data_IF_335119199600
#
_entry.id   IF_335119199600
#
_cell.length_a   1.000
_cell.length_b   1.000
_cell.length_c   1.000
_cell.angle_alpha   90.00
_cell.angle_beta   90.00
_cell.angle_gamma   90.00
#
_symmetry.space_group_name_H-M   'P 1'
#
loop_
_entity.id
_entity.type
_entity.pdbx_description
1 polymer ?
#
# COMPACT_ATOMS: atom_id res chain seq x y z
N UNK A 1 27.95 -15.94 22.85
CA UNK A 1 27.15 -16.55 23.08
C UNK A 1 26.15 -16.34 22.23
N UNK A 2 25.59 -17.27 21.68
CA UNK A 2 24.79 -16.82 20.26
C UNK A 2 23.82 -16.76 20.28
N UNK A 3 23.35 -15.00 19.97
CA UNK A 3 22.18 -14.62 19.49
C UNK A 3 21.16 -15.15 18.78
N UNK A 4 20.21 -15.86 18.74
CA UNK A 4 19.58 -16.22 17.67
C UNK A 4 18.57 -15.01 16.88
N UNK A 5 18.23 -14.74 15.71
CA UNK A 5 17.78 -14.07 14.87
C UNK A 5 16.54 -14.77 15.16
N UNK A 6 15.50 -13.73 15.45
CA UNK A 6 14.05 -14.21 15.50
C UNK A 6 13.74 -13.02 14.25
N UNK A 7 13.49 -14.17 13.30
CA UNK A 7 12.93 -13.71 11.74
C UNK A 7 11.15 -13.60 12.55
N UNK A 8 10.96 -11.44 12.58
CA UNK A 8 9.74 -11.13 12.37
C UNK A 8 9.17 -11.44 10.99
N UNK A 9 8.16 -12.54 11.23
CA UNK A 9 7.21 -11.95 10.07
C UNK A 9 6.27 -11.02 10.55
N UNK A 10 6.15 -10.09 9.87
CA UNK A 10 5.19 -8.72 9.43
C UNK A 10 3.77 -9.45 8.42
N UNK A 11 3.12 -10.04 9.58
CA UNK A 11 1.80 -10.81 8.92
C UNK A 11 1.52 -8.92 8.36
N UNK A 12 0.63 -9.57 7.00
CA UNK A 12 -0.25 -7.89 6.89
C UNK A 12 -1.71 -8.30 7.69
N UNK A 13 -1.62 -6.99 8.09
CA UNK A 13 -2.98 -7.19 9.17
C UNK A 13 -4.25 -7.33 8.14
N UNK A 14 -5.20 -8.39 7.87
CA UNK A 14 -6.48 -8.92 7.88
C UNK A 14 -7.06 -7.91 8.88
N UNK A 15 -7.82 -6.88 8.95
CA UNK A 15 -9.02 -6.72 9.76
C UNK A 15 -10.17 -7.24 9.22
N UNK A 16 -10.22 -8.00 10.29
CA UNK A 16 -11.55 -9.23 10.30
C UNK A 16 -12.61 -8.07 10.76
N UNK A 17 -13.29 -7.83 10.60
CA UNK A 17 -14.56 -7.09 11.35
C UNK A 17 -15.61 -7.95 11.16
N UNK A 18 -16.08 -9.09 12.16
CA UNK A 18 -17.17 -9.42 12.39
C UNK A 18 -18.39 -8.78 12.53
N UNK A 19 -19.61 -8.15 11.62
CA UNK A 19 -20.61 -8.10 11.94
C UNK A 19 -21.27 -8.68 13.30
N UNK A 20 -21.74 -8.59 14.05
CA UNK A 20 -22.90 -8.91 14.54
C UNK A 20 -24.23 -8.75 14.11
N UNK A 21 -25.07 -9.71 13.74
CA UNK A 21 -25.96 -9.82 12.77
C UNK A 21 -27.37 -9.00 14.59
N UNK A 22 -28.28 -7.58 13.70
CA UNK A 22 -29.23 -8.22 14.85
C UNK A 22 -30.40 -8.30 14.10
N UNK A 23 -31.03 -9.12 15.40
CA UNK A 23 -32.72 -10.04 14.27
C UNK A 23 -33.71 -8.70 13.88
N UNK A 24 -34.45 -9.23 12.93
CA UNK A 24 -35.51 -9.47 12.98
C UNK A 24 -36.76 -8.20 12.68
N UNK A 25 -36.58 -7.59 11.34
CA UNK A 25 -38.05 -7.88 10.48
C UNK A 25 -38.63 -7.77 8.84
N UNK A 26 -39.37 -7.91 8.69
CA UNK A 26 -39.51 -8.75 7.18
C UNK A 26 -39.66 -7.17 6.39
N UNK A 27 -38.77 -7.05 5.37
CA UNK A 27 -39.56 -6.39 4.11
C UNK A 27 -38.09 -6.11 3.13
N UNK A 28 -37.98 -6.84 1.98
CA UNK A 28 -36.71 -7.19 1.00
C UNK A 28 -35.85 -7.30 1.54
N UNK A 29 -35.27 -8.90 1.00
CA UNK A 29 -33.52 -8.92 1.09
C UNK A 29 -32.88 -8.33 0.19
N UNK A 30 -32.20 -7.39 0.64
CA UNK A 30 -31.11 -6.75 0.93
C UNK A 30 -30.70 -6.07 1.92
N UNK A 31 -29.01 -7.30 2.28
CA UNK A 31 -28.19 -6.67 3.22
C UNK A 31 -27.71 -5.17 2.97
N UNK A 32 -27.95 -4.30 3.72
CA UNK A 32 -27.01 -3.18 3.42
C UNK A 32 -25.65 -3.04 4.31
N UNK A 33 -25.01 -2.66 2.93
CA UNK A 33 -23.47 -2.31 3.94
C UNK A 33 -23.01 -0.96 3.94
N UNK A 34 -23.15 -0.14 5.46
CA UNK A 34 -22.70 1.05 5.57
C UNK A 34 -21.01 1.53 6.18
N UNK A 35 -20.45 0.47 6.65
CA UNK A 35 -19.32 0.45 7.20
C UNK A 35 -18.06 1.11 6.48
N UNK A 36 -17.91 2.16 7.03
CA UNK A 36 -16.56 2.52 6.46
C UNK A 36 -15.40 1.61 5.98
N UNK A 37 -14.31 1.85 5.25
CA UNK A 37 -13.36 0.91 5.08
C UNK A 37 -12.00 1.89 4.48
N UNK A 38 -11.03 1.81 4.78
CA UNK A 38 -9.64 1.99 4.25
C UNK A 38 -9.86 1.53 2.85
N UNK A 39 -9.00 2.65 2.26
CA UNK A 39 -8.39 1.90 1.15
C UNK A 39 -7.46 0.27 0.80
N UNK A 40 -7.56 -0.37 -0.05
CA UNK A 40 -6.56 -1.77 -0.30
C UNK A 40 -7.60 -2.46 0.89
N UNK A 41 -7.79 -2.56 1.53
CA UNK A 41 -8.79 -3.72 2.69
C UNK A 41 -10.09 -3.90 2.13
N UNK A 42 -10.13 -5.72 2.27
CA UNK A 42 -10.83 -6.37 1.59
C UNK A 42 -12.71 -6.10 2.37
N UNK A 43 -13.69 -5.76 1.77
CA UNK A 43 -14.93 -5.90 2.22
C UNK A 43 -15.29 -7.65 2.27
N UNK A 44 -15.35 -8.22 3.39
CA UNK A 44 -16.23 -9.94 3.47
C UNK A 44 -17.43 -10.16 3.57
N UNK A 45 -18.35 -10.80 2.96
CA UNK A 45 -19.40 -10.99 3.20
C UNK A 45 -19.39 -12.48 3.24
N UNK A 46 -20.03 -13.27 3.84
CA UNK A 46 -20.12 -14.35 4.35
C UNK A 46 -21.74 -14.94 3.71
N UNK A 47 -21.23 -16.01 2.99
CA UNK A 47 -22.78 -16.61 2.26
C UNK A 47 -23.51 -17.29 3.64
N UNK A 48 -24.58 -17.16 3.47
CA UNK A 48 -25.55 -18.03 3.87
C UNK A 48 -25.22 -19.68 3.33
N UNK A 49 -25.25 -20.81 4.78
CA UNK A 49 -24.80 -21.89 4.58
C UNK A 49 -25.00 -22.61 3.53
N UNK A 50 -26.57 -21.92 2.92
CA UNK A 50 -27.05 -23.10 1.39
C UNK A 50 -27.00 -22.64 0.52
N UNK A 51 -25.60 -21.35 0.34
CA UNK A 51 -25.27 -21.20 -0.81
C UNK A 51 -23.59 -21.62 -1.18
N UNK A 52 -23.41 -22.37 -2.09
CA UNK A 52 -22.33 -22.16 -2.87
C UNK A 52 -21.35 -21.62 -3.93
N UNK A 53 -20.11 -21.21 -3.62
CA UNK A 53 -19.65 -20.25 -3.88
C UNK A 53 -19.30 -20.54 -5.42
N UNK A 54 -19.00 -22.12 -5.42
CA UNK A 54 -18.41 -22.58 -6.50
C UNK A 54 -19.55 -22.65 -7.99
N UNK A 55 -20.97 -22.59 -7.62
CA UNK A 55 -22.06 -22.38 -8.85
C UNK A 55 -22.55 -20.59 -8.77
N UNK A 56 -21.85 -19.94 -8.37
CA UNK A 56 -22.23 -18.61 -8.35
C UNK A 56 -21.30 -17.39 -9.00
N UNK A 57 -21.85 -16.67 -9.57
CA UNK A 57 -21.00 -15.64 -10.44
C UNK A 57 -21.35 -14.57 -10.12
N UNK A 58 -20.71 -13.49 -9.65
CA UNK A 58 -21.11 -12.19 -9.49
C UNK A 58 -21.63 -11.05 -10.40
N UNK A 59 -22.38 -10.15 -10.55
CA UNK A 59 -22.98 -9.21 -11.64
C UNK A 59 -22.69 -8.33 -10.56
N UNK A 60 -21.59 -6.74 -11.03
CA UNK A 60 -21.38 -5.54 -10.31
C UNK A 60 -22.69 -4.35 -11.69
N UNK A 61 -23.32 -3.90 -10.29
CA UNK A 61 -24.26 -2.83 -10.51
C UNK A 61 -24.39 -1.28 -9.66
N UNK A 62 -22.77 -1.68 -8.95
CA UNK A 62 -22.73 0.00 -8.62
C UNK A 62 -23.26 1.06 -9.00
N UNK A 63 -23.00 2.03 -8.80
CA UNK A 63 -23.74 3.32 -9.30
C UNK A 63 -22.86 4.00 -9.17
N UNK A 64 -22.08 4.28 -7.96
CA UNK A 64 -20.65 5.78 -7.78
C UNK A 64 -19.68 4.70 -7.07
N UNK A 65 -18.65 5.17 -7.05
CA UNK A 65 -16.89 4.38 -6.32
C UNK A 65 -16.33 3.03 -7.62
N UNK A 66 -16.89 2.86 -8.18
CA UNK A 66 -16.33 2.04 -8.73
C UNK A 66 -14.69 2.19 -9.14
N UNK A 67 -14.65 3.21 -9.27
CA UNK A 67 -12.99 3.05 -9.25
C UNK A 67 -12.23 2.67 -8.39
N UNK A 68 -13.12 3.20 -7.28
CA UNK A 68 -12.17 2.37 -5.77
C UNK A 68 -11.87 0.99 -5.77
N UNK A 69 -12.91 0.04 -6.51
CA UNK A 69 -13.19 -1.15 -6.15
C UNK A 69 -12.20 -2.16 -6.97
N UNK A 70 -11.60 -2.66 -6.65
CA UNK A 70 -10.23 -3.26 -7.43
C UNK A 70 -10.69 -4.70 -8.16
N UNK A 71 -11.92 -5.15 -7.01
CA UNK A 71 -12.13 -6.59 -7.94
C UNK A 71 -13.60 -6.83 -7.16
N UNK A 72 -14.50 -7.47 -7.41
CA UNK A 72 -15.71 -8.24 -6.83
C UNK A 72 -16.05 -9.89 -7.64
N UNK A 73 -15.32 -10.30 -6.29
CA UNK A 73 -15.43 -12.22 -6.49
C UNK A 73 -16.45 -12.54 -5.56
N UNK A 74 -16.91 -13.73 -5.88
CA UNK A 74 -17.59 -14.83 -4.69
C UNK A 74 -16.78 -16.43 -5.23
N UNK A 75 -16.43 -16.93 -3.91
CA UNK A 75 -15.35 -17.44 -3.85
C UNK A 75 -15.16 -17.87 -2.30
N UNK A 76 -14.04 -18.51 -1.95
CA UNK A 76 -13.26 -18.93 -0.22
C UNK A 76 -12.60 -17.81 -0.11
N UNK A 77 -12.96 -17.17 1.25
CA UNK A 77 -12.18 -16.53 1.60
C UNK A 77 -10.75 -16.93 2.30
N UNK A 78 -10.24 -16.68 3.15
CA UNK A 78 -8.61 -17.06 4.13
C UNK A 78 -9.02 -17.99 4.81
N UNK A 79 -10.07 -17.79 5.53
CA UNK A 79 -10.52 -18.91 6.29
C UNK A 79 -11.50 -20.38 5.37
N UNK A 80 -11.74 -20.35 4.41
CA UNK A 80 -12.31 -21.30 3.27
C UNK A 80 -13.53 -21.07 3.37
N UNK A 81 -14.49 -19.83 3.91
CA UNK A 81 -15.66 -19.91 4.07
C UNK A 81 -16.28 -19.10 2.85
N UNK A 82 -17.09 -19.29 1.82
CA UNK A 82 -17.88 -19.00 1.11
C UNK A 82 -18.30 -17.75 1.63
N UNK A 83 -18.06 -16.78 0.59
CA UNK A 83 -17.92 -15.17 0.55
C UNK A 83 -18.17 -14.63 -0.48
N UNK A 84 -18.53 -13.23 -0.76
CA UNK A 84 -19.00 -12.35 -1.50
C UNK A 84 -17.60 -11.54 -0.89
N UNK A 85 -16.62 -11.14 -2.10
CA UNK A 85 -15.41 -10.73 -1.64
C UNK A 85 -15.42 -9.03 -2.58
N UNK A 86 -15.31 -8.08 -2.15
CA UNK A 86 -14.66 -7.00 -2.82
C UNK A 86 -13.31 -6.22 -2.24
N UNK A 87 -12.75 -6.11 -3.25
CA UNK A 87 -11.57 -5.91 -2.66
C UNK A 87 -11.53 -4.30 -3.26
N UNK A 88 -11.00 -3.59 -2.11
CA UNK A 88 -11.06 -2.29 -2.53
C UNK A 88 -9.45 -1.75 -3.16
N UNK A 89 -9.49 -0.94 -4.22
CA UNK A 89 -8.35 -0.50 -4.38
C UNK A 89 -7.07 0.48 -3.69
N UNK A 90 -6.37 -0.06 -3.46
CA UNK A 90 -5.20 0.45 -2.66
C UNK A 90 -5.02 2.33 -3.41
N UNK A 91 -4.83 2.68 -2.34
CA UNK A 91 -4.61 4.44 -2.61
C UNK A 91 -4.09 4.95 -1.68
N UNK A 92 -3.54 6.40 -2.12
CA UNK A 92 -3.30 7.22 -0.74
C UNK A 92 -3.75 8.80 -0.82
N UNK A 93 -4.76 8.47 -1.54
CA UNK A 93 -5.61 9.90 -1.25
C UNK A 93 -6.13 10.27 -0.35
N UNK A 94 -6.31 11.73 0.02
CA UNK A 94 -7.05 12.00 0.99
C UNK A 94 -8.13 12.31 0.98
N UNK A 95 -9.05 12.19 0.19
CA UNK A 95 -10.21 12.24 -0.07
C UNK A 95 -11.34 10.73 -0.13
N UNK A 96 -12.22 11.10 0.67
CA UNK A 96 -13.74 10.30 0.93
C UNK A 96 -13.95 9.89 -0.77
N UNK A 97 -14.22 8.57 -0.86
CA UNK A 97 -14.89 8.06 -2.09
C UNK A 97 -16.30 7.16 -1.52
N UNK A 98 -17.24 7.72 -2.06
CA UNK A 98 -18.80 6.60 -1.80
C UNK A 98 -18.90 5.89 -2.85
N UNK A 99 -18.36 4.25 -1.87
CA UNK A 99 -19.16 3.21 -2.73
C UNK A 99 -20.79 3.22 -2.66
N UNK A 100 -21.27 2.86 -3.83
CA UNK A 100 -22.83 2.99 -3.75
C UNK A 100 -23.22 2.17 -5.02
N UNK A 101 -24.16 1.40 -4.73
CA UNK A 101 -25.35 0.55 -5.61
C UNK A 101 -25.20 -0.98 -5.35
N UNK A 102 -25.33 -1.94 -6.16
CA UNK A 102 -25.56 -3.68 -5.80
C UNK A 102 -24.87 -4.33 -5.95
N UNK A 103 -24.59 -5.70 -5.91
CA UNK A 103 -23.95 -6.12 -6.21
C UNK A 103 -24.90 -7.51 -6.09
N UNK A 104 -25.09 -8.64 -7.39
CA UNK A 104 -25.67 -9.49 -7.35
C UNK A 104 -25.20 -10.85 -7.45
N UNK A 105 -25.47 -11.46 -6.69
CA UNK A 105 -25.08 -13.14 -6.89
C UNK A 105 -25.83 -13.81 -7.56
N UNK A 106 -25.80 -14.52 -9.02
CA UNK A 106 -26.25 -15.24 -10.30
C UNK A 106 -25.94 -16.70 -10.08
N UNK A 107 -26.57 -17.79 -10.58
CA UNK A 107 -26.09 -18.94 -11.14
C UNK A 107 -25.35 -19.21 -12.51
N UNK A 108 -23.92 -19.61 -12.25
CA UNK A 108 -23.03 -19.70 -13.10
C UNK A 108 -23.65 -19.63 -14.38
N UNK A 109 -24.74 -20.81 -14.52
CA UNK A 109 -25.23 -21.23 -15.73
C UNK A 109 -26.52 -20.83 -16.24
N UNK A 110 -27.66 -20.85 -15.19
CA UNK A 110 -28.88 -20.73 -15.51
C UNK A 110 -28.99 -19.16 -16.01
N UNK A 111 -28.29 -18.03 -15.08
CA UNK A 111 -28.04 -16.67 -14.98
C UNK A 111 -29.30 -16.07 -13.65
N UNK A 112 -29.85 -17.15 -12.83
CA UNK A 112 -30.88 -17.16 -12.16
C UNK A 112 -30.43 -16.31 -10.99
N UNK A 113 -30.93 -15.28 -10.75
CA UNK A 113 -30.80 -14.35 -9.47
C UNK A 113 -30.94 -14.80 -8.11
N UNK A 114 -29.63 -14.88 -7.54
CA UNK A 114 -29.71 -16.04 -6.21
C UNK A 114 -30.10 -15.01 -5.04
N UNK A 115 -29.39 -14.13 -4.95
CA UNK A 115 -29.43 -12.74 -3.74
C UNK A 115 -28.49 -11.57 -4.12
N UNK A 116 -28.65 -10.10 -3.73
CA UNK A 116 -28.29 -8.90 -3.98
C UNK A 116 -27.75 -8.72 -2.70
N UNK A 117 -26.68 -7.70 -2.95
CA UNK A 117 -26.01 -6.90 -1.73
C UNK A 117 -26.38 -5.53 -2.30
N UNK A 118 -26.66 -4.92 -1.33
CA UNK A 118 -26.56 -3.30 -1.12
C UNK A 118 -26.01 -2.27 -0.91
N UNK A 119 -24.62 -1.61 -1.36
CA UNK A 119 -23.54 -0.83 -0.71
C UNK A 119 -24.00 0.06 -0.57
N UNK A 120 -23.98 1.11 0.23
CA UNK A 120 -23.70 2.22 0.64
C UNK A 120 -22.40 2.78 1.39
N UNK A 121 -21.31 2.83 0.97
CA UNK A 121 -20.19 3.21 2.18
C UNK A 121 -18.96 3.93 1.63
N UNK A 122 -18.35 4.75 2.68
CA UNK A 122 -17.21 5.54 2.30
C UNK A 122 -15.96 4.90 2.75
N UNK A 123 -15.09 5.02 1.16
CA UNK A 123 -14.06 4.52 1.48
C UNK A 123 -12.86 5.58 1.55
N UNK A 124 -12.24 5.34 2.45
CA UNK A 124 -11.41 6.97 2.93
C UNK A 124 -10.01 6.39 3.72
N UNK A 125 -9.17 6.84 4.30
CA UNK A 125 -8.38 7.01 5.39
C UNK A 125 -8.69 8.19 6.39
N UNK A 126 -8.54 7.18 7.50
CA UNK A 126 -8.64 8.27 9.33
C UNK A 126 -7.65 9.59 8.90
N UNK A 127 -8.50 10.70 9.28
CA UNK A 127 -7.55 11.57 9.49
C UNK A 127 -7.06 11.96 10.98
N UNK A 128 -6.16 12.16 11.21
CA UNK A 128 -5.54 12.60 11.97
C UNK A 128 -6.49 13.66 13.25
N UNK A 129 -6.05 14.20 14.28
CA UNK A 129 -6.70 15.40 14.80
C UNK A 129 -5.43 16.25 15.53
N UNK A 130 -5.26 17.44 14.97
CA UNK A 130 -3.95 18.35 15.25
C UNK A 130 -4.35 19.72 15.72
N UNK A 131 -3.51 20.35 16.67
CA UNK A 131 -4.01 21.17 17.32
C UNK A 131 -3.75 22.48 15.92
N UNK A 132 -4.17 23.61 16.40
CA UNK A 132 -3.90 24.93 15.32
C UNK A 132 -2.86 25.99 15.94
N UNK A 133 -2.01 25.51 16.62
CA UNK A 133 -0.67 26.14 17.11
C UNK A 133 0.13 26.31 15.34
N UNK A 134 0.70 27.07 15.69
CA UNK A 134 1.67 27.58 14.44
C UNK A 134 2.89 26.65 14.71
N UNK A 135 3.23 26.09 15.66
CA UNK A 135 4.31 25.27 15.55
C UNK A 135 3.67 23.66 15.81
N UNK A 136 3.87 22.42 15.54
CA UNK A 136 3.06 21.40 15.63
C UNK A 136 4.58 20.38 15.37
N UNK A 137 4.96 19.73 16.46
CA UNK A 137 5.15 18.24 16.74
C UNK A 137 4.16 17.15 16.83
N UNK A 138 4.67 16.44 15.76
CA UNK A 138 3.69 15.22 15.21
C UNK A 138 4.43 13.94 15.22
N UNK A 139 4.14 12.78 15.92
CA UNK A 139 4.58 11.78 16.10
C UNK A 139 3.71 10.49 14.87
N UNK A 140 4.33 10.63 14.16
CA UNK A 140 3.10 9.64 12.63
C UNK A 140 2.64 8.13 13.11
N UNK A 141 1.57 8.57 12.92
CA UNK A 141 0.65 7.29 13.35
C UNK A 141 0.03 6.77 11.77
N UNK A 142 -0.01 5.67 11.18
CA UNK A 142 -0.75 5.18 10.34
C UNK A 142 -2.12 4.71 10.27
N UNK A 143 -2.30 4.66 11.44
CA UNK A 143 -4.12 4.67 12.44
C UNK A 143 -4.71 5.82 11.55
N UNK A 144 -3.97 7.05 11.24
CA UNK A 144 -4.82 8.38 11.49
C UNK A 144 -3.85 8.72 10.42
N UNK A 145 -3.26 8.64 9.21
CA UNK A 145 -2.30 8.82 8.12
C UNK A 145 -1.86 10.26 7.57
N UNK A 146 -3.36 10.92 7.58
CA UNK A 146 -4.20 11.85 7.25
C UNK A 146 -4.13 13.40 7.62
N UNK A 147 -3.67 14.34 7.57
CA UNK A 147 -3.46 15.97 8.25
C UNK A 147 -4.02 16.48 7.32
N UNK A 148 -4.38 17.03 7.56
CA UNK A 148 -5.58 18.14 7.67
C UNK A 148 -4.96 19.66 8.18
N UNK A 149 -4.36 20.56 7.67
CA UNK A 149 -3.68 21.65 8.51
C UNK A 149 -4.75 23.47 8.45
N UNK A 150 -4.73 23.83 9.49
CA UNK A 150 -5.05 25.11 9.87
C UNK A 150 -4.14 26.33 8.91
N UNK A 151 -4.52 27.08 8.43
CA UNK A 151 -3.72 28.40 7.75
C UNK A 151 -2.98 28.60 9.04
N UNK A 152 -3.18 29.03 10.49
CA UNK A 152 -2.61 28.81 11.44
C UNK A 152 -1.11 28.14 11.55
N UNK A 153 -1.11 26.36 11.56
CA UNK A 153 -0.27 26.28 10.94
C UNK A 153 1.30 26.48 10.76
N UNK A 154 1.93 27.14 10.79
CA UNK A 154 3.11 27.44 10.08
C UNK A 154 4.44 26.58 9.55
N UNK A 155 5.03 25.63 10.59
CA UNK A 155 5.97 24.59 10.97
C UNK A 155 5.58 23.42 11.58
N UNK A 156 5.65 22.52 11.03
CA UNK A 156 5.52 21.31 11.28
C UNK A 156 6.95 20.31 10.98
N UNK A 157 7.11 19.61 12.17
CA UNK A 157 8.17 18.51 12.38
C UNK A 157 7.17 17.44 12.67
N UNK A 158 7.40 16.28 11.73
CA UNK A 158 6.97 14.80 11.67
C UNK A 158 8.32 14.15 12.04
N UNK A 159 7.87 13.47 13.67
CA UNK A 159 8.52 12.34 13.66
C UNK A 159 8.18 10.83 13.52
N UNK A 160 9.04 9.98 12.98
CA UNK A 160 8.73 8.61 12.73
C UNK A 160 9.00 7.60 14.35
N UNK A 161 8.34 6.37 14.16
CA UNK A 161 7.95 6.04 15.56
C UNK A 161 9.06 4.65 15.37
N UNK A 162 9.13 3.90 14.37
CA UNK A 162 9.99 3.01 13.56
C UNK A 162 10.97 3.16 13.55
N UNK A 163 11.39 4.52 13.10
CA UNK A 163 12.87 5.04 12.46
C UNK A 163 13.09 6.65 12.93
N UNK A 164 14.51 6.60 13.66
CA UNK A 164 14.96 8.18 14.29
C UNK A 164 15.31 8.72 13.34
N UNK A 165 14.29 9.26 12.58
CA UNK A 165 14.11 10.11 11.54
C UNK A 165 12.90 11.24 12.18
N UNK A 166 12.99 12.51 11.28
CA UNK A 166 11.64 13.34 11.67
C UNK A 166 12.00 14.46 9.90
N UNK A 167 10.69 14.08 9.71
CA UNK A 167 11.09 15.88 8.48
C UNK A 167 10.74 16.99 9.28
N UNK A 168 11.42 18.33 8.87
CA UNK A 168 10.67 19.84 9.28
C UNK A 168 10.55 19.96 7.90
N UNK A 169 8.89 20.91 7.59
CA UNK A 169 8.60 21.62 6.79
C UNK A 169 7.81 23.01 7.18
N UNK A 170 7.93 23.76 6.60
CA UNK A 170 7.03 24.99 6.65
C UNK A 170 5.81 25.40 5.67
N UNK A 171 4.87 25.22 6.46
CA UNK A 171 3.40 25.34 5.92
C UNK A 171 3.05 26.73 5.48
N UNK A 172 2.28 27.23 4.10
CA UNK A 172 1.44 28.40 4.01
C UNK A 172 -0.52 27.76 3.90
N UNK A 173 -0.81 27.58 2.72
CA UNK A 173 -1.75 26.73 2.12
C UNK A 173 -1.71 25.36 2.11
N UNK A 174 -1.37 24.88 2.66
CA UNK A 174 -1.13 22.99 2.65
C UNK A 174 -2.26 22.37 2.70
N UNK A 175 -2.69 21.88 1.37
CA UNK A 175 -3.69 20.96 0.99
C UNK A 175 -3.40 19.54 2.26
N UNK A 176 -4.66 18.72 2.48
CA UNK A 176 -4.48 17.06 3.22
C UNK A 176 -3.24 16.64 2.47
N UNK A 177 -2.89 16.03 3.42
CA UNK A 177 -1.28 15.20 2.70
C UNK A 177 -1.73 14.07 3.96
N UNK A 178 -1.05 13.05 3.28
CA UNK A 178 -1.31 11.35 3.54
C UNK A 178 -0.04 10.81 3.31
N UNK A 179 0.45 10.90 5.13
CA UNK A 179 1.78 10.44 5.72
C UNK A 179 1.66 9.12 6.17
N UNK A 180 1.18 8.31 5.57
CA UNK A 180 1.37 6.69 5.56
C UNK A 180 2.65 6.64 4.86
N UNK A 181 3.07 5.85 6.13
CA UNK A 181 4.48 5.31 5.48
C UNK A 181 4.89 3.63 5.79
N UNK A 182 5.60 3.20 5.75
CA UNK A 182 6.55 2.17 5.95
C UNK A 182 7.94 1.56 5.97
N UNK A 183 8.39 0.76 6.92
CA UNK A 183 9.70 0.77 7.35
C UNK A 183 10.10 -0.80 6.77
N UNK A 184 9.40 -1.86 5.48
CA UNK A 184 9.14 -2.76 4.92
C UNK A 184 10.46 -3.14 4.43
N UNK A 185 11.00 -4.24 4.15
CA UNK A 185 12.29 -4.31 3.91
C UNK A 185 11.60 -4.58 2.17
N UNK A 186 12.25 -3.78 0.97
CA UNK A 186 12.26 -4.45 -0.18
C UNK A 186 13.58 -5.23 -0.50
N UNK A 187 12.42 -6.78 -0.89
CA UNK A 187 13.53 -7.79 -0.72
C UNK A 187 14.40 -8.12 -2.15
N UNK A 188 14.08 -7.26 -2.87
CA UNK A 188 15.12 -7.06 -4.05
C UNK A 188 16.19 -6.95 -4.07
N UNK A 189 16.60 -5.34 -3.19
CA UNK A 189 17.34 -4.71 -3.02
C UNK A 189 18.12 -5.05 -1.25
N UNK A 190 17.68 -6.01 -0.39
CA UNK A 190 18.01 -6.63 0.35
C UNK A 190 18.87 -7.59 0.00
N UNK A 191 18.38 -8.30 -1.24
CA UNK A 191 19.30 -9.51 -1.98
C UNK A 191 20.37 -9.21 -2.28
N UNK A 192 20.26 -7.66 -3.33
CA UNK A 192 21.09 -7.60 -4.20
C UNK A 192 22.29 -7.00 -3.19
N UNK A 193 22.33 -6.81 -2.09
CA UNK A 193 22.80 -5.77 -0.98
C UNK A 193 23.35 -6.66 0.21
N UNK A 194 23.54 -8.03 0.59
CA UNK A 194 23.51 -8.69 1.48
C UNK A 194 24.42 -8.08 2.55
N UNK A 195 25.25 -7.72 2.24
CA UNK A 195 26.45 -7.36 2.73
C UNK A 195 26.71 -6.27 3.52
N UNK A 196 25.14 -5.45 3.07
CA UNK A 196 24.91 -3.89 3.50
C UNK A 196 24.15 -3.81 4.75
N UNK A 197 23.96 -3.06 5.99
CA UNK A 197 23.07 -2.54 7.01
C UNK A 197 21.99 -1.42 6.68
N UNK A 198 20.95 -2.27 6.01
CA UNK A 198 19.52 -1.56 5.68
C UNK A 198 18.52 -0.91 6.48
N UNK A 199 18.27 0.01 6.27
CA UNK A 199 16.79 0.87 6.97
C UNK A 199 16.19 1.30 5.90
N UNK A 200 14.78 0.85 5.87
CA UNK A 200 13.39 1.62 4.83
C UNK A 200 13.01 2.81 5.56
N UNK A 201 12.39 3.65 4.71
CA UNK A 201 11.53 4.22 4.91
C UNK A 201 10.49 4.85 4.06
N UNK A 202 9.49 4.55 3.78
CA UNK A 202 8.88 4.64 2.55
C UNK A 202 7.36 5.11 2.79
N UNK A 203 7.20 6.07 1.36
CA UNK A 203 5.62 6.88 2.00
C UNK A 203 5.23 6.72 0.45
N UNK A 204 4.22 5.64 0.38
CA UNK A 204 3.64 5.09 -0.82
C UNK A 204 2.45 5.95 -1.51
N UNK A 205 2.52 6.97 -0.95
CA UNK A 205 1.50 8.11 -1.15
C UNK A 205 2.39 9.34 -2.09
N UNK A 206 3.71 9.43 -2.22
CA UNK A 206 4.41 10.54 -2.10
C UNK A 206 4.12 12.00 -1.63
N UNK A 207 3.59 12.23 -0.29
CA UNK A 207 3.41 13.78 0.20
C UNK A 207 3.89 14.74 -0.54
N UNK A 208 3.26 15.37 -0.79
CA UNK A 208 4.21 16.47 -1.10
C UNK A 208 3.51 17.83 -0.28
N UNK A 209 4.75 19.00 0.19
CA UNK A 209 4.41 20.11 0.47
C UNK A 209 4.25 21.32 -0.21
N UNK A 210 4.32 22.41 0.59
CA UNK A 210 4.18 23.50 -0.11
C UNK A 210 5.86 24.33 -0.42
N UNK A 211 6.40 24.09 0.44
CA UNK A 211 7.56 24.32 0.36
C UNK A 211 8.63 23.02 1.11
N UNK A 212 9.99 22.88 0.33
CA UNK A 212 10.94 22.34 0.84
C UNK A 212 11.18 22.10 2.63
N UNK A 213 11.04 20.89 2.75
CA UNK A 213 11.14 20.70 4.14
C UNK A 213 12.65 19.95 4.09
N UNK A 214 13.12 19.35 5.12
CA UNK A 214 14.38 18.89 5.72
C UNK A 214 14.09 17.67 6.54
N UNK A 215 14.26 16.37 5.28
CA UNK A 215 14.28 15.10 6.22
C UNK A 215 15.79 14.51 6.98
N UNK A 216 15.64 14.65 8.26
CA UNK A 216 16.97 13.98 8.81
C UNK A 216 16.94 12.81 9.59
N UNK A 217 17.85 11.92 9.10
CA UNK A 217 17.57 10.79 9.48
C UNK A 217 19.23 10.35 10.60
N UNK A 218 18.95 10.16 11.83
CA UNK A 218 19.99 10.05 12.76
C UNK A 218 20.50 8.29 12.37
N UNK A 219 21.76 8.40 12.47
CA UNK A 219 22.29 6.87 12.23
C UNK A 219 23.12 6.39 13.19
N UNK A 220 23.07 5.11 13.62
CA UNK A 220 23.06 4.67 14.94
C UNK A 220 24.62 4.32 15.04
N UNK A 221 25.71 4.14 14.05
CA UNK A 221 27.06 4.25 14.42
C UNK A 221 27.64 5.12 13.42
N UNK A 222 28.40 6.03 14.23
CA UNK A 222 29.02 7.03 13.26
C UNK A 222 30.42 7.07 12.59
N UNK A 223 30.48 5.74 13.28
CA UNK A 223 32.31 5.15 12.93
C UNK A 223 32.08 4.96 10.97
N UNK A 224 30.76 4.39 11.10
CA UNK A 224 30.52 4.41 9.41
C UNK A 224 30.38 5.72 8.11
N UNK A 225 30.59 5.69 6.79
CA UNK A 225 30.09 6.51 6.20
C UNK A 225 28.49 5.73 5.82
N UNK A 226 27.15 6.74 6.02
CA UNK A 226 26.54 6.15 5.21
C UNK A 226 25.85 7.29 4.44
N UNK A 227 24.70 6.61 3.20
CA UNK A 227 24.29 6.69 1.89
C UNK A 227 22.80 6.50 2.33
N UNK A 228 22.14 7.97 1.58
CA UNK A 228 20.31 7.65 1.21
C UNK A 228 20.54 7.67 -0.31
N UNK A 229 19.63 6.49 -0.46
CA UNK A 229 18.98 6.07 -2.05
C UNK A 229 17.19 6.70 -2.01
N UNK A 230 17.45 6.98 -2.94
CA UNK A 230 15.40 7.09 -3.28
C UNK A 230 14.97 5.55 -3.52
N UNK A 231 13.94 5.02 -4.14
CA UNK A 231 13.55 4.09 -4.61
C UNK A 231 12.66 4.41 -5.17
N UNK A 232 12.82 4.50 -6.66
CA UNK A 232 11.63 4.13 -7.87
C UNK A 232 10.72 3.16 -7.53
N UNK A 233 9.49 3.79 -8.62
CA UNK A 233 8.28 2.72 -8.56
C UNK A 233 8.66 1.65 -9.60
N UNK A 234 9.59 1.24 -9.87
CA UNK A 234 10.52 -0.16 -10.52
C UNK A 234 11.37 -0.53 -9.17
N UNK A 235 11.24 0.10 -8.37
CA UNK A 235 12.80 -0.38 -7.15
C UNK A 235 14.00 -0.17 -7.44
N UNK A 236 14.28 0.66 -8.23
CA UNK A 236 15.44 0.98 -8.50
C UNK A 236 16.25 2.03 -7.64
N UNK A 237 17.32 1.80 -7.52
CA UNK A 237 18.11 2.74 -7.03
C UNK A 237 18.18 4.07 -7.54
N UNK A 238 18.06 5.37 -7.22
CA UNK A 238 18.28 6.47 -7.04
C UNK A 238 19.46 7.70 -6.00
N UNK A 239 20.73 7.91 -6.77
CA UNK A 239 21.44 8.40 -5.73
C UNK A 239 20.68 9.69 -5.63
N UNK A 240 20.06 9.82 -4.01
CA UNK A 240 19.78 11.18 -3.49
C UNK A 240 20.86 12.52 -3.08
N UNK A 241 20.40 13.92 -3.15
CA UNK A 241 21.47 14.87 -2.74
C UNK A 241 21.68 14.81 -1.03
N UNK A 242 21.55 13.98 -0.06
CA UNK A 242 21.94 14.05 1.23
C UNK A 242 23.21 14.02 1.01
N UNK A 243 22.57 14.37 2.37
CA UNK A 243 24.72 14.61 3.11
C UNK A 243 24.73 14.18 4.38
N UNK A 244 25.44 13.67 4.82
CA UNK A 244 26.17 12.93 5.83
C UNK A 244 26.96 13.72 6.64
N UNK A 245 26.75 13.92 8.04
CA UNK A 245 27.39 14.76 9.39
C UNK A 245 28.19 13.52 9.95
N UNK A 246 29.24 12.97 9.99
CA UNK A 246 29.94 12.60 11.04
C UNK A 246 29.83 12.86 12.15
N UNK A 247 30.01 14.02 12.42
CA UNK A 247 30.77 14.57 13.80
C UNK A 247 28.49 14.74 14.39
N UNK A 248 27.52 15.15 13.89
CA UNK A 248 26.33 14.54 14.44
C UNK A 248 25.68 13.37 14.29
N UNK A 249 26.38 12.91 13.26
CA UNK A 249 25.55 11.38 13.07
C UNK A 249 24.32 11.09 12.37
N UNK A 250 24.01 12.43 11.28
CA UNK A 250 23.27 12.26 10.44
C UNK A 250 23.02 12.53 8.94
N UNK A 251 21.42 12.04 8.74
CA UNK A 251 21.87 12.12 6.78
C UNK A 251 20.78 13.17 6.87
N UNK A 252 21.18 14.22 6.17
CA UNK A 252 20.24 15.25 5.78
C UNK A 252 19.65 15.87 4.10
N UNK A 253 18.71 14.99 3.96
CA UNK A 253 18.00 15.24 2.45
C UNK A 253 16.92 16.59 2.49
N UNK A 254 17.09 17.71 2.00
CA UNK A 254 16.28 18.65 1.34
C UNK A 254 15.11 18.05 0.38
N UNK A 255 14.07 18.59 0.48
CA UNK A 255 12.67 17.63 -0.34
C UNK A 255 11.60 18.63 0.06
N UNK A 256 10.94 18.48 -1.46
CA UNK A 256 9.29 19.07 -1.20
C UNK A 256 8.38 17.70 -1.03
N UNK A 257 9.04 16.84 -1.65
CA UNK A 257 8.12 15.14 -1.62
C UNK A 257 9.13 14.48 -1.06
N UNK A 258 7.99 13.24 -0.25
CA UNK A 258 8.48 12.31 0.30
C UNK A 258 8.72 11.34 -0.35
N UNK A 259 9.69 10.66 -0.74
CA UNK A 259 9.45 9.28 -2.02
C UNK A 259 9.72 8.25 -0.95
N UNK A 260 10.23 6.70 -1.36
CA UNK A 260 10.38 6.19 -0.47
C UNK A 260 12.08 6.22 -0.93
N UNK A 261 12.56 5.10 0.30
CA UNK A 261 14.36 5.77 1.03
C UNK A 261 14.87 4.49 1.46
N UNK A 262 16.21 4.21 1.17
CA UNK A 262 16.45 3.25 1.70
C UNK A 262 18.11 3.84 2.27
N UNK A 263 18.58 3.78 3.60
CA UNK A 263 19.20 4.00 3.96
C UNK A 263 20.55 3.10 4.43
N UNK A 264 21.58 3.24 3.77
CA UNK A 264 22.83 1.69 3.69
C UNK A 264 23.77 2.67 4.71
N UNK A 265 25.05 1.43 5.11
CA UNK A 265 26.23 1.57 5.70
C UNK A 265 27.02 1.50 4.41
N UNK A 266 26.76 1.39 3.05
CA UNK A 266 27.76 1.21 2.02
C UNK A 266 27.21 1.49 0.66
N UNK A 267 27.64 1.69 -0.51
CA UNK A 267 27.23 2.16 -1.40
C UNK A 267 26.53 0.95 -2.24
N UNK A 268 25.05 1.06 -2.26
CA UNK A 268 24.35 -0.07 -2.72
C UNK A 268 24.50 -0.26 -4.81
N UNK A 269 24.75 -1.38 -4.52
CA UNK A 269 24.44 -1.81 -6.38
C UNK A 269 23.09 -1.57 -6.62
N UNK A 270 23.21 -1.35 -7.89
CA UNK A 270 21.46 -1.44 -8.25
C UNK A 270 21.12 -2.88 -8.30
N UNK A 271 19.71 -2.60 -9.05
CA UNK A 271 19.50 -3.97 -8.22
C UNK A 271 19.20 -4.72 -10.23
N UNK A 272 20.01 -5.93 -10.01
CA UNK A 272 20.29 -6.43 -11.59
C UNK A 272 18.87 -6.54 -11.80
N UNK A 273 18.24 -6.27 -13.13
CA UNK A 273 17.01 -6.73 -13.91
C UNK A 273 16.96 -8.17 -13.89
N UNK A 274 15.90 -8.53 -13.69
CA UNK A 274 15.72 -10.15 -13.62
C UNK A 274 15.71 -9.83 -15.62
N UNK A 275 16.77 -10.23 -15.70
CA UNK A 275 16.98 -10.58 -17.32
C UNK A 275 16.26 -12.27 -17.89
N UNK A 276 15.01 -11.54 -18.45
CA UNK A 276 14.21 -13.03 -19.39
C UNK A 276 15.04 -12.81 -20.18
N UNK A 277 16.32 -13.59 -20.64
CA UNK A 277 16.79 -13.23 -22.02
C UNK A 277 16.91 -12.74 -23.25
N UNK A 278 17.38 -11.58 -23.52
CA UNK A 278 18.24 -12.19 -25.05
C UNK A 278 19.30 -11.15 -25.13
N UNK A 279 20.91 -11.48 -25.24
CA UNK A 279 21.96 -11.42 -26.27
C UNK A 279 22.07 -9.88 -26.11
N UNK A 280 23.80 -9.62 -25.96
CA UNK A 280 24.41 -9.43 -26.50
C UNK A 280 24.85 -7.43 -26.26
N UNK A 281 26.48 -7.53 -26.33
CA UNK A 281 27.43 -6.45 -25.93
C UNK A 281 27.34 -5.35 -26.65
N UNK A 282 27.85 -4.38 -25.47
CA UNK A 282 28.83 -3.45 -25.99
C UNK A 282 28.97 -2.30 -25.33
N UNK A 283 30.10 -2.15 -24.47
CA UNK A 283 30.03 -0.55 -23.70
C UNK A 283 30.22 0.86 -24.32
N UNK A 284 30.02 1.52 -24.12
CA UNK A 284 30.92 3.04 -23.91
C UNK A 284 30.26 4.04 -23.40
N UNK A 285 30.75 4.37 -22.44
CA UNK A 285 31.15 5.61 -20.96
C UNK A 285 30.11 6.97 -21.74
N UNK A 286 29.28 6.98 -21.61
CA UNK A 286 28.51 8.84 -21.51
C UNK A 286 27.89 9.00 -20.17
N UNK A 287 28.60 10.15 -19.81
CA UNK A 287 28.01 10.95 -18.41
C UNK A 287 26.39 11.59 -19.16
N UNK A 288 25.54 11.65 -19.48
CA UNK A 288 24.59 12.36 -19.08
C UNK A 288 23.53 12.37 -17.76
N UNK A 289 23.40 13.63 -17.32
CA UNK A 289 22.09 14.06 -16.41
C UNK A 289 21.54 15.00 -17.79
N UNK A 290 20.63 15.08 -17.40
CA UNK A 290 19.34 15.68 -17.02
C UNK A 290 18.13 15.46 -16.32
N UNK A 291 17.68 16.53 -15.92
CA UNK A 291 16.23 16.85 -15.43
C UNK A 291 15.70 16.46 -14.51
N UNK A 292 15.97 17.08 -13.44
CA UNK A 292 14.41 17.26 -12.55
C UNK A 292 13.54 17.89 -12.46
N UNK A 293 11.97 17.50 -13.12
CA UNK A 293 11.02 17.62 -13.50
C UNK A 293 9.78 17.33 -13.72
N UNK A 294 8.54 16.84 -13.07
CA UNK A 294 7.70 16.42 -13.23
C UNK A 294 7.47 14.69 -14.04
N UNK A 295 7.71 13.59 -13.34
CA UNK A 295 6.93 12.52 -14.08
C UNK A 295 5.72 12.81 -13.66
N UNK A 296 4.43 12.75 -14.41
CA UNK A 296 3.31 12.86 -14.43
C UNK A 296 3.10 11.15 -14.34
N UNK A 297 2.35 10.40 -13.15
CA UNK A 297 2.61 9.46 -12.83
C UNK A 297 1.06 8.61 -13.35
N UNK A 298 1.07 8.67 -14.45
CA UNK A 298 -0.32 7.78 -14.92
C UNK A 298 -0.18 6.33 -13.94
N UNK A 299 -0.90 6.15 -13.41
CA UNK A 299 -1.76 5.09 -12.78
C UNK A 299 -1.67 3.80 -13.49
N UNK A 300 -0.64 3.29 -13.11
CA UNK A 300 -0.05 1.93 -13.75
C UNK A 300 -1.25 0.53 -13.28
N UNK A 301 -2.68 0.49 -13.03
CA UNK A 301 -2.66 -0.93 -12.86
C UNK A 301 -1.77 -1.84 -12.80
N UNK A 302 -1.07 -2.32 -11.94
CA UNK A 302 -0.99 -4.05 -11.72
C UNK A 302 -1.84 -5.23 -11.64
N UNK A 303 -2.09 -5.85 -13.09
CA UNK A 303 -3.03 -6.51 -12.77
C UNK A 303 -2.98 -7.98 -11.99
N UNK A 304 -2.99 -8.07 -11.16
CA UNK A 304 -2.34 -9.60 -10.42
C UNK A 304 -3.40 -10.85 -11.20
N UNK A 305 -3.18 -11.84 -12.37
CA UNK A 305 -3.28 -12.20 -12.72
C UNK A 305 -3.69 -13.69 -11.53
N UNK A 306 -4.80 -14.17 -11.66
CA UNK A 306 -5.21 -15.35 -10.99
C UNK A 306 -4.97 -16.25 -11.64
N UNK A 307 -4.42 -17.62 -11.88
CA UNK A 307 -4.20 -18.84 -12.45
C UNK A 307 -5.12 -19.34 -11.68
N UNK A 308 -5.82 -19.84 -11.92
CA UNK A 308 -7.09 -21.08 -11.64
C UNK A 308 -6.27 -22.29 -12.18
N UNK A 309 -5.71 -22.65 -11.42
CA UNK A 309 -5.20 -24.23 -11.43
C UNK A 309 -6.43 -25.56 -11.67
N UNK A 310 -7.38 -25.22 -12.62
CA UNK A 310 -8.06 -26.59 -12.77
C UNK A 310 -7.24 -27.91 -12.74
N UNK A 311 -7.16 -29.06 -12.11
CA UNK A 311 -6.95 -29.92 -12.51
C UNK A 311 -7.73 -30.71 -13.08
N UNK A 312 -7.70 -31.03 -14.31
CA UNK A 312 -8.64 -31.86 -15.58
C UNK A 312 -7.58 -33.05 -15.46
N UNK A 313 -7.73 -34.20 -14.83
CA UNK A 313 -7.60 -35.21 -14.89
C UNK A 313 -8.34 -36.33 -15.25
N UNK A 314 -8.57 -36.07 -16.55
CA UNK A 314 -9.00 -37.64 -17.61
C UNK A 314 -8.35 -38.33 -17.94
N UNK A 315 -7.79 -39.63 -17.45
CA UNK A 315 -7.23 -40.83 -18.25
C UNK A 315 -8.67 -42.03 -18.06
N UNK A 316 -8.64 -42.09 -19.11
CA UNK A 316 -9.44 -43.61 -19.19
C UNK A 316 -8.51 -45.07 -19.37
N UNK A 317 -9.20 -46.01 -19.63
CA UNK A 317 -9.02 -47.00 -20.33
C UNK A 317 -8.05 -47.73 -19.76
N UNK A 318 -8.28 -49.25 -19.05
CA UNK A 318 -7.74 -50.49 -20.02
C UNK A 318 -8.82 -52.01 -19.64
N UNK A 319 -9.46 -52.04 -20.36
CA UNK A 319 -9.99 -53.62 -19.91
C UNK A 319 -9.20 -54.48 -20.48
N UNK A 320 -9.00 -55.22 -19.66
CA UNK A 320 -8.24 -56.50 -19.94
C UNK A 320 -8.70 -57.71 -19.02
N UNK A 321 -9.83 -58.66 -19.82
CA UNK A 321 -9.87 -59.86 -19.75
C UNK A 321 -10.87 -60.79 -18.65
#
# INVERSE_FOLDING_TARGET
MKKTLAVLMMAAAVAVTSLTAFAEETENQNDKYTQENTPGQSVEILLDEEMDASVLKVTNKLTSGKDAVESVTVGKNDEGKDALILQLKENYGTKAVNVAGDIQLKHKNTNALVKTYSFDFTVQWKKAEIGADAELEIVLNNDAPVYDFASTNKNVTFSFSDVDAYYNVRLEDQADVNMHYTTKAIKSIVQANEDADLSFLQFNGNPAFDFNGTLVYNVSDMDKTWYLYEVNSEEKLVKTKAEYDKEEGTLTLKTKTLGSYVISDKELKAVAASDNGAGDSSGSDKEENPATGSVDFVNVAVALSVVSLAAAGAVAMKKAK
#
